data_IF_580890345302
#
_entry.id   IF_580890345302
#
_cell.length_a   1.000
_cell.length_b   1.000
_cell.length_c   1.000
_cell.angle_alpha   90.00
_cell.angle_beta   90.00
_cell.angle_gamma   90.00
#
_symmetry.space_group_name_H-M   'P 1'
#
loop_
_entity.id
_entity.type
_entity.pdbx_description
1 polymer ?
#
# COMPACT_ATOMS: atom_id res chain seq x y z
N UNK A 1 -11.11 2.37 -11.55
CA UNK A 1 -9.57 3.01 -10.65
C UNK A 1 -8.57 2.16 -11.53
N UNK A 2 -7.54 1.91 -10.10
CA UNK A 2 -6.19 0.94 -11.15
C UNK A 2 -6.35 -0.19 -11.99
N UNK A 3 -7.38 -0.46 -12.51
CA UNK A 3 -7.46 -2.17 -13.45
C UNK A 3 -7.71 -0.93 -14.57
N UNK A 4 -8.02 0.20 -15.15
CA UNK A 4 -8.14 1.01 -16.07
C UNK A 4 -6.63 1.18 -17.30
N UNK A 5 -6.75 1.22 -18.14
CA UNK A 5 -5.60 0.82 -19.17
C UNK A 5 -4.99 2.41 -19.66
N UNK A 6 -5.55 3.31 -19.51
CA UNK A 6 -5.44 4.69 -20.16
C UNK A 6 -5.53 5.56 -18.71
N UNK A 7 -4.51 6.67 -18.79
CA UNK A 7 -4.93 7.54 -17.73
C UNK A 7 -6.07 8.47 -18.24
N UNK A 8 -7.09 8.38 -19.29
CA UNK A 8 -7.80 9.43 -19.41
C UNK A 8 -9.09 8.49 -19.01
N UNK A 9 -9.14 6.82 -19.41
CA UNK A 9 -10.08 6.17 -18.54
C UNK A 9 -9.96 6.14 -17.23
N UNK A 10 -8.88 6.13 -16.45
CA UNK A 10 -9.16 6.22 -15.11
C UNK A 10 -9.32 8.06 -14.70
N UNK A 11 -9.46 8.53 -15.01
CA UNK A 11 -10.20 10.40 -15.01
C UNK A 11 -11.61 10.16 -15.21
N UNK A 12 -11.87 9.77 -16.27
CA UNK A 12 -13.16 9.22 -16.12
C UNK A 12 -13.76 8.18 -14.64
N UNK A 13 -13.43 7.30 -14.09
CA UNK A 13 -13.56 6.55 -13.30
C UNK A 13 -13.54 7.12 -12.02
N UNK A 14 -12.52 8.09 -11.79
CA UNK A 14 -12.28 8.57 -10.63
C UNK A 14 -13.52 10.02 -10.50
N UNK A 15 -13.58 10.55 -11.56
CA UNK A 15 -14.96 11.39 -11.34
C UNK A 15 -16.29 10.97 -11.45
N UNK A 16 -16.26 9.32 -11.81
CA UNK A 16 -17.54 8.42 -11.27
C UNK A 16 -17.59 8.17 -9.87
N UNK A 17 -16.73 7.85 -9.83
CA UNK A 17 -16.00 7.42 -8.05
C UNK A 17 -16.78 8.82 -7.20
N UNK A 18 -16.69 10.18 -7.71
CA UNK A 18 -16.28 10.92 -6.87
C UNK A 18 -18.00 11.53 -6.73
N UNK A 19 -19.09 11.43 -8.09
CA UNK A 19 -20.26 11.67 -7.97
C UNK A 19 -21.11 10.63 -6.90
N UNK A 20 -20.64 9.47 -7.44
CA UNK A 20 -21.38 8.37 -6.53
C UNK A 20 -20.89 8.38 -4.77
N UNK A 21 -19.65 8.95 -4.39
CA UNK A 21 -18.97 8.49 -2.77
C UNK A 21 -18.53 10.03 -2.27
N UNK A 22 -18.27 10.82 -3.21
CA UNK A 22 -17.32 12.17 -2.85
C UNK A 22 -18.20 12.60 -1.90
N UNK A 23 -19.76 12.96 -2.11
CA UNK A 23 -20.92 12.92 -0.66
C UNK A 23 -20.60 12.43 0.68
N UNK A 24 -20.44 11.12 0.57
CA UNK A 24 -20.01 10.05 1.76
C UNK A 24 -18.31 10.43 2.34
N UNK A 25 -17.73 10.45 1.15
CA UNK A 25 -16.04 10.02 1.49
C UNK A 25 -15.47 11.55 0.97
N UNK A 26 -15.84 13.02 1.32
CA UNK A 26 -15.06 14.14 0.56
C UNK A 26 -13.73 13.77 0.94
N UNK A 27 -12.75 13.92 2.02
CA UNK A 27 -11.75 13.77 1.45
C UNK A 27 -10.95 12.49 1.13
N UNK A 28 -11.86 11.33 0.91
CA UNK A 28 -11.14 10.26 -0.32
C UNK A 28 -11.22 10.92 -1.14
N UNK A 29 -12.42 11.47 -1.70
CA UNK A 29 -12.14 11.97 -3.08
C UNK A 29 -11.04 13.29 -3.29
N UNK A 30 -11.09 14.19 -2.48
CA UNK A 30 -10.08 15.07 -2.20
C UNK A 30 -8.77 15.04 -2.85
N UNK A 31 -8.30 13.65 -1.38
CA UNK A 31 -7.20 13.05 -1.34
C UNK A 31 -6.24 12.30 -2.89
N UNK A 32 -7.57 11.86 -3.76
CA UNK A 32 -6.75 11.20 -5.11
C UNK A 32 -6.87 12.13 -6.34
N UNK A 33 -7.60 13.32 -6.03
CA UNK A 33 -7.45 14.33 -6.98
C UNK A 33 -6.56 15.27 -6.80
N UNK A 34 -5.58 15.75 -5.69
CA UNK A 34 -4.63 16.08 -4.93
C UNK A 34 -3.41 15.78 -5.36
N UNK A 35 -3.56 14.10 -5.29
CA UNK A 35 -2.13 13.51 -5.56
C UNK A 35 -2.23 12.93 -6.69
N UNK A 36 -3.30 13.06 -7.68
CA UNK A 36 -3.40 12.88 -8.95
C UNK A 36 -2.17 12.49 -9.89
N UNK A 37 -1.30 13.67 -10.23
CA UNK A 37 -0.33 13.95 -10.52
C UNK A 37 0.95 12.72 -10.29
N UNK A 38 1.19 12.52 -8.94
CA UNK A 38 1.47 11.20 -8.54
C UNK A 38 1.33 9.99 -8.69
N UNK A 39 -0.29 9.96 -8.29
CA UNK A 39 -1.17 8.32 -9.02
C UNK A 39 -0.90 8.45 -10.27
N UNK A 40 -0.65 8.97 -11.29
CA UNK A 40 -1.05 8.61 -12.81
C UNK A 40 0.32 8.12 -13.11
N UNK A 41 1.40 8.52 -12.45
CA UNK A 41 2.40 7.51 -12.98
C UNK A 41 2.81 6.69 -13.08
N UNK A 42 1.52 5.93 -12.49
CA UNK A 42 1.40 4.52 -11.95
C UNK A 42 1.12 3.82 -13.39
N UNK A 43 0.50 4.67 -14.34
CA UNK A 43 0.15 4.39 -15.63
C UNK A 43 1.65 4.12 -16.56
N UNK A 44 2.49 5.08 -16.28
CA UNK A 44 3.72 4.65 -17.10
C UNK A 44 4.48 3.26 -16.82
N UNK A 45 4.22 2.08 -15.98
CA UNK A 45 4.56 1.24 -16.11
C UNK A 45 4.25 0.12 -16.52
N UNK A 46 4.89 -0.76 -16.92
CA UNK A 46 4.91 -2.55 -18.43
C UNK A 46 3.48 -2.85 -16.76
N UNK A 47 2.39 -4.01 -17.66
CA UNK A 47 1.58 -4.44 -17.06
C UNK A 47 1.88 -5.29 -15.84
N UNK A 48 3.24 -5.67 -16.17
CA UNK A 48 3.88 -6.97 -14.78
C UNK A 48 4.51 -5.97 -13.61
N UNK A 49 4.72 -4.97 -14.11
CA UNK A 49 4.90 -4.01 -12.79
C UNK A 49 3.86 -3.17 -11.99
N UNK A 50 2.70 -2.96 -12.99
CA UNK A 50 1.05 -2.90 -12.46
C UNK A 50 0.96 -3.68 -11.77
N UNK A 51 0.86 -4.79 -11.80
CA UNK A 51 0.48 -5.96 -11.24
C UNK A 51 0.66 -6.12 -10.25
N UNK A 52 2.34 -6.30 -9.66
CA UNK A 52 3.33 -5.94 -8.71
C UNK A 52 2.62 -4.70 -7.53
N UNK A 53 2.56 -3.65 -8.40
CA UNK A 53 2.31 -2.59 -7.06
C UNK A 53 0.86 -2.66 -6.76
N UNK A 54 0.13 -3.40 -7.45
CA UNK A 54 -1.39 -3.07 -6.89
C UNK A 54 -1.78 -4.12 -5.89
N UNK A 55 -1.00 -5.64 -6.06
CA UNK A 55 -0.98 -6.36 -4.99
C UNK A 55 -0.13 -5.97 -3.96
N UNK A 56 -1.33 -5.70 -2.73
CA UNK A 56 -0.68 -5.30 -1.77
C UNK A 56 -0.68 -6.48 -0.71
N UNK A 57 -0.84 -7.60 -0.90
CA UNK A 57 -0.24 -9.09 -0.30
C UNK A 57 0.95 -9.19 0.41
N UNK A 58 2.47 -8.71 -0.83
CA UNK A 58 3.29 -8.46 0.32
C UNK A 58 3.81 -7.71 1.35
N UNK A 59 3.50 -6.27 1.25
CA UNK A 59 3.25 -5.44 2.29
C UNK A 59 2.44 -5.48 3.18
N UNK A 60 1.42 -5.90 3.12
CA UNK A 60 -0.23 -6.48 4.46
C UNK A 60 0.85 -7.13 4.83
N UNK A 61 1.36 -8.70 4.47
CA UNK A 61 1.83 -9.73 5.19
C UNK A 61 3.03 -9.45 5.90
N UNK A 62 3.76 -8.39 5.53
CA UNK A 62 4.62 -7.97 6.55
C UNK A 62 4.58 -7.31 7.70
N UNK A 63 3.24 -6.51 7.34
CA UNK A 63 2.50 -5.04 8.30
C UNK A 63 1.66 -5.94 9.37
N UNK A 64 1.36 -7.23 8.49
CA UNK A 64 0.88 -8.31 10.03
C UNK A 64 1.89 -8.64 10.46
N UNK A 65 2.33 -9.25 10.38
CA UNK A 65 3.70 -10.11 11.12
C UNK A 65 4.34 -8.60 12.10
N UNK A 66 4.71 -7.35 11.71
CA UNK A 66 4.89 -6.46 12.71
C UNK A 66 4.63 -6.18 13.32
N UNK A 67 3.20 -5.97 13.27
CA UNK A 67 1.68 -5.50 14.08
C UNK A 67 1.23 -7.02 15.21
N UNK A 68 1.58 -8.09 14.47
CA UNK A 68 1.81 -9.09 15.57
C UNK A 68 2.70 -9.58 16.44
N UNK A 69 3.76 -8.86 16.00
CA UNK A 69 5.18 -9.03 17.42
C UNK A 69 5.01 -7.39 18.02
N UNK A 70 4.53 -6.80 17.73
CA UNK A 70 4.35 -5.51 18.76
C UNK A 70 3.22 -5.45 19.29
N UNK A 71 2.61 -6.10 18.66
CA UNK A 71 1.21 -5.85 19.94
C UNK A 71 1.29 -6.01 21.23
N UNK A 72 1.81 -7.04 21.52
CA UNK A 72 2.05 -7.77 22.83
C UNK A 72 2.83 -6.90 23.60
N UNK A 73 3.96 -5.58 23.10
CA UNK A 73 4.46 -4.87 23.45
C UNK A 73 3.90 -3.73 23.55
N UNK A 74 3.69 -3.37 25.15
CA UNK A 74 2.99 -2.49 25.75
C UNK A 74 3.55 -0.81 25.06
N UNK A 75 4.68 -0.62 25.75
CA UNK A 75 5.68 0.41 25.05
C UNK A 75 7.64 0.03 24.96
N UNK A 76 8.47 0.57 23.96
CA UNK A 76 9.44 0.15 23.63
C UNK A 76 10.63 0.99 24.82
N UNK A 77 11.99 0.67 25.52
CA UNK A 77 12.40 1.15 26.28
C UNK A 77 13.15 2.10 25.48
N UNK A 78 13.48 1.86 24.46
CA UNK A 78 14.51 2.96 23.52
C UNK A 78 14.12 2.59 21.80
N UNK A 79 14.72 3.32 21.00
CA UNK A 79 14.07 3.74 19.41
C UNK A 79 14.84 2.88 19.15
N UNK A 80 15.99 2.12 19.55
CA UNK A 80 16.68 0.97 19.30
C UNK A 80 16.43 0.04 19.49
N UNK A 81 15.92 -0.66 20.70
CA UNK A 81 14.94 -1.77 20.91
C UNK A 81 13.55 -1.67 20.02
N UNK A 82 13.33 -0.72 19.37
CA UNK A 82 11.90 -1.11 18.39
C UNK A 82 12.35 -1.09 17.27
N UNK A 83 13.88 -0.77 16.74
CA UNK A 83 14.66 -0.78 15.11
C UNK A 83 14.92 -2.63 15.50
N UNK A 84 15.30 -2.71 16.86
CA UNK A 84 15.97 -4.16 16.80
C UNK A 84 14.36 -5.82 16.77
N UNK A 85 13.45 -5.11 17.09
CA UNK A 85 12.27 -5.98 16.93
C UNK A 85 11.89 -5.86 15.32
N UNK A 86 11.65 -4.60 14.68
CA UNK A 86 11.63 -4.21 13.50
C UNK A 86 12.51 -5.20 12.56
N UNK A 87 14.03 -5.35 12.41
CA UNK A 87 14.82 -6.41 11.77
C UNK A 87 14.38 -7.99 12.02
N UNK A 88 14.31 -7.88 13.41
CA UNK A 88 13.95 -9.62 13.67
C UNK A 88 12.49 -9.74 13.32
N UNK A 89 11.58 -8.96 12.77
CA UNK A 89 10.58 -8.91 11.92
C UNK A 89 10.62 -9.31 10.76
N UNK A 90 11.74 -8.15 9.71
CA UNK A 90 11.83 -8.61 8.96
C UNK A 90 13.03 -10.08 8.56
N UNK A 91 13.51 -10.19 9.56
CA UNK A 91 14.32 -11.02 8.75
C UNK A 91 13.72 -12.79 9.13
N UNK A 92 12.45 -12.50 9.53
CA UNK A 92 11.53 -13.82 10.03
C UNK A 92 11.02 -13.92 8.49
N UNK A 93 10.72 -13.27 8.17
CA UNK A 93 9.75 -12.74 7.07
C UNK A 93 10.21 -13.40 5.80
N UNK A 94 11.95 -12.63 5.60
CA UNK A 94 12.93 -12.77 4.55
C UNK A 94 12.88 -14.45 4.26
N UNK A 95 12.84 -15.13 5.82
CA UNK A 95 13.70 -16.92 5.50
C UNK A 95 12.24 -17.66 4.78
N UNK A 96 10.81 -16.73 5.23
CA UNK A 96 9.56 -17.10 4.62
C UNK A 96 9.64 -17.42 3.48
N UNK A 97 10.17 -16.34 2.49
CA UNK A 97 10.16 -15.88 1.29
C UNK A 97 11.34 -16.45 0.51
N UNK A 98 12.18 -16.90 0.86
CA UNK A 98 13.08 -17.92 0.22
C UNK A 98 13.22 -19.39 0.09
N UNK A 99 11.94 -19.29 0.85
CA UNK A 99 10.97 -21.01 0.85
C UNK A 99 9.94 -21.03 -0.14
N UNK A 100 10.35 -19.96 -0.37
CA UNK A 100 8.89 -19.73 -1.63
C UNK A 100 9.39 -20.11 -2.92
N UNK A 101 11.17 -19.63 -3.32
CA UNK A 101 11.84 -20.05 -4.45
C UNK A 101 12.08 -21.68 -4.32
#
# INVERSE_FOLDING_TARGET
MYTANTEEDEQLALTEFNDIWGKKYPHIAQSWTSNWNELSTFFKYPQSIKTLIYTTNPIESLNSTIKRKTKTKGSFPTIDSAFKMLYLSTQEVQVKWKKLE
#
